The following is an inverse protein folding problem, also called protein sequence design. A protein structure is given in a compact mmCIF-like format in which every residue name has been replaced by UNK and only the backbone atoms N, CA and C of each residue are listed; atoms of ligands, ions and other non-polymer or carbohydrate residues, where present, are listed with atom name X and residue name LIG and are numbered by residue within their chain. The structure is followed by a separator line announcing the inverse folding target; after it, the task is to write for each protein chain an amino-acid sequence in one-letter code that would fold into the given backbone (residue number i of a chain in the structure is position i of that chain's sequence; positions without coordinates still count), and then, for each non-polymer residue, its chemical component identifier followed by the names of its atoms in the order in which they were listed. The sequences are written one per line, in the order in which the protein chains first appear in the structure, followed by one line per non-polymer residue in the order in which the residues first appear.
data_IF_598283853111
#
_entry.id   IF_598283853111
#
_cell.length_a   1.000
_cell.length_b   1.000
_cell.length_c   1.000
_cell.angle_alpha   90.00
_cell.angle_beta   90.00
_cell.angle_gamma   90.00
#
_symmetry.space_group_name_H-M   'P 1'
#
loop_
_entity.id
_entity.type
_entity.pdbx_description
1 polymer ?
#
# COMPACT_ATOMS: atom_id res chain seq x y z
N UNK A 1 -32.21 -28.25 71.88
CA UNK A 1 -32.03 -26.56 72.23
C UNK A 1 -30.84 -26.35 72.48
N UNK A 2 -30.34 -25.36 71.99
CA UNK A 2 -29.24 -24.51 73.02
C UNK A 2 -29.67 -23.63 73.96
N UNK A 3 -29.07 -23.63 74.93
CA UNK A 3 -29.33 -22.74 76.22
C UNK A 3 -29.00 -21.26 76.04
N UNK A 4 -30.26 -20.30 75.81
CA UNK A 4 -30.03 -19.01 75.63
C UNK A 4 -30.29 -18.64 73.68
N UNK A 5 -31.05 -19.23 72.76
CA UNK A 5 -31.82 -19.12 71.50
C UNK A 5 -32.53 -18.43 71.67
N UNK A 6 -33.07 -17.23 70.91
CA UNK A 6 -34.27 -16.30 70.94
C UNK A 6 -34.88 -17.10 69.41
N UNK A 7 -35.98 -17.22 69.79
CA UNK A 7 -37.01 -17.63 69.07
C UNK A 7 -37.74 -16.30 68.40
N UNK A 8 -37.35 -16.18 66.84
CA UNK A 8 -38.16 -15.52 66.12
C UNK A 8 -39.53 -15.48 65.52
N UNK A 9 -40.27 -14.22 65.33
CA UNK A 9 -41.96 -14.65 64.94
C UNK A 9 -42.31 -15.47 64.11
N UNK A 10 -41.22 -16.12 62.83
CA UNK A 10 -41.37 -16.65 61.94
C UNK A 10 -40.79 -18.30 62.19
N UNK A 11 -40.07 -18.75 62.71
CA UNK A 11 -40.10 -19.57 63.98
C UNK A 11 -41.10 -20.59 64.67
N UNK A 12 -41.84 -19.50 65.46
CA UNK A 12 -42.57 -19.35 66.04
C UNK A 12 -43.52 -19.87 65.23
N UNK A 13 -43.97 -19.27 64.50
CA UNK A 13 -45.15 -19.33 63.53
C UNK A 13 -45.03 -21.04 62.58
N UNK A 14 -43.85 -21.23 62.47
CA UNK A 14 -43.70 -22.89 62.33
C UNK A 14 -43.42 -23.77 62.90
N UNK A 15 -43.17 -23.77 63.93
CA UNK A 15 -42.73 -24.62 65.01
C UNK A 15 -44.73 -24.68 65.84
N UNK A 16 -45.43 -23.55 65.56
CA UNK A 16 -46.97 -23.80 65.71
C UNK A 16 -47.51 -24.69 64.71
N UNK A 17 -47.25 -24.70 63.14
CA UNK A 17 -47.72 -24.98 61.90
C UNK A 17 -47.54 -26.75 62.52
N UNK A 18 -46.47 -27.16 62.78
CA UNK A 18 -45.78 -28.92 62.47
C UNK A 18 -46.74 -29.39 64.18
N UNK A 19 -46.91 -28.47 64.92
CA UNK A 19 -47.54 -28.67 65.97
C UNK A 19 -48.92 -29.17 65.51
N UNK A 20 -49.50 -27.99 65.23
CA UNK A 20 -51.01 -28.51 64.66
C UNK A 20 -50.96 -29.63 63.56
N UNK A 21 -49.83 -29.32 63.04
CA UNK A 21 -50.22 -30.35 62.28
C UNK A 21 -49.95 -32.22 62.51
N UNK A 22 -49.34 -32.47 63.17
CA UNK A 22 -49.07 -33.25 64.37
C UNK A 22 -50.32 -33.98 65.14
N UNK A 23 -50.89 -32.97 65.83
CA UNK A 23 -51.76 -33.14 66.47
C UNK A 23 -53.43 -33.83 65.39
N UNK A 24 -53.02 -33.36 64.33
CA UNK A 24 -54.60 -33.42 63.36
C UNK A 24 -54.19 -35.01 62.29
N UNK A 25 -53.18 -35.38 63.07
CA UNK A 25 -52.85 -36.98 62.44
C UNK A 25 -52.58 -37.95 63.70
N UNK A 26 -53.95 -38.93 63.50
CA UNK A 26 -53.63 -39.77 64.40
C UNK A 26 -52.63 -40.95 64.76
N UNK A 27 -51.61 -40.94 63.51
CA UNK A 27 -50.38 -42.07 63.86
C UNK A 27 -49.05 -40.90 63.65
N UNK A 28 -49.47 -39.43 64.34
CA UNK A 28 -48.19 -39.25 65.16
C UNK A 28 -48.36 -38.00 66.11
N UNK A 29 -46.74 -38.38 67.07
CA UNK A 29 -46.68 -37.23 68.05
C UNK A 29 -46.07 -36.30 68.19
N UNK A 30 -46.25 -35.13 68.48
CA UNK A 30 -46.06 -33.50 68.21
C UNK A 30 -44.75 -33.68 69.05
N UNK A 31 -43.34 -33.18 68.38
CA UNK A 31 -42.18 -33.65 68.48
C UNK A 31 -41.35 -32.22 68.60
N UNK A 32 -40.97 -31.51 69.74
CA UNK A 32 -40.62 -30.40 69.82
C UNK A 32 -39.11 -30.44 68.67
N UNK A 33 -38.51 -31.36 69.10
CA UNK A 33 -37.14 -31.28 68.17
C UNK A 33 -37.48 -31.50 66.82
N UNK A 34 -38.55 -31.98 66.27
CA UNK A 34 -38.59 -31.94 64.74
C UNK A 34 -39.12 -30.96 64.50
N UNK A 35 -39.90 -30.09 65.20
CA UNK A 35 -40.75 -28.54 64.95
C UNK A 35 -39.49 -27.61 64.72
N UNK A 36 -38.60 -27.66 65.99
CA UNK A 36 -37.63 -26.79 65.81
C UNK A 36 -36.82 -27.01 64.45
N UNK A 37 -36.25 -28.49 64.42
CA UNK A 37 -35.51 -28.97 63.48
C UNK A 37 -35.79 -28.14 62.05
N UNK A 38 -37.06 -28.05 61.70
CA UNK A 38 -37.79 -27.71 60.39
C UNK A 38 -37.76 -26.47 60.53
N UNK A 39 -38.07 -25.83 61.78
CA UNK A 39 -37.87 -23.71 61.65
C UNK A 39 -36.51 -23.39 61.27
N UNK A 40 -35.47 -24.30 61.75
CA UNK A 40 -34.31 -23.98 61.80
C UNK A 40 -34.14 -24.29 60.24
N UNK A 41 -34.00 -25.04 59.21
CA UNK A 41 -33.74 -25.55 58.33
C UNK A 41 -34.55 -24.34 57.30
N UNK A 42 -35.97 -24.05 57.50
CA UNK A 42 -36.49 -22.97 56.62
C UNK A 42 -35.94 -21.18 56.79
N UNK A 43 -35.78 -21.08 58.55
CA UNK A 43 -34.78 -19.91 58.55
C UNK A 43 -33.38 -19.88 57.83
N UNK A 44 -32.50 -21.09 57.65
CA UNK A 44 -31.25 -21.25 57.01
C UNK A 44 -31.83 -21.13 55.47
N UNK A 45 -32.41 -21.63 54.83
CA UNK A 45 -33.10 -21.42 53.47
C UNK A 45 -33.30 -19.68 53.44
N UNK A 46 -33.92 -19.12 53.94
CA UNK A 46 -34.53 -17.85 54.02
C UNK A 46 -33.01 -16.70 53.69
N UNK A 47 -32.44 -17.03 55.13
CA UNK A 47 -30.84 -16.65 55.54
C UNK A 47 -29.93 -16.67 54.37
N UNK A 48 -30.00 -18.19 53.34
CA UNK A 48 -29.49 -18.18 52.07
C UNK A 48 -29.73 -16.96 51.07
N UNK A 49 -31.09 -16.90 50.77
CA UNK A 49 -31.93 -16.42 49.90
C UNK A 49 -31.50 -14.38 50.19
N UNK A 50 -31.50 -14.24 51.60
CA UNK A 50 -30.76 -12.73 51.58
C UNK A 50 -29.34 -12.41 51.38
N UNK A 51 -28.92 -13.59 51.42
CA UNK A 51 -27.17 -13.14 51.46
C UNK A 51 -26.56 -12.76 49.63
N UNK A 52 -27.73 -13.98 49.38
CA UNK A 52 -27.68 -14.21 47.73
C UNK A 52 -28.32 -12.62 47.00
N UNK A 53 -29.35 -12.21 47.40
CA UNK A 53 -29.74 -10.94 47.20
C UNK A 53 -28.92 -9.66 47.78
N UNK A 54 -28.46 -9.56 49.14
CA UNK A 54 -27.11 -8.94 48.96
C UNK A 54 -26.49 -8.90 48.47
N UNK A 55 -25.83 -10.11 47.57
CA UNK A 55 -24.52 -10.13 47.46
C UNK A 55 -24.53 -9.55 45.55
N UNK A 56 -25.67 -9.85 45.50
CA UNK A 56 -26.24 -9.25 43.86
C UNK A 56 -26.17 -7.70 43.97
N UNK A 57 -27.11 -6.67 45.13
CA UNK A 57 -27.15 -5.95 45.24
C UNK A 57 -25.82 -4.81 45.43
N UNK A 58 -25.16 -5.85 46.42
CA UNK A 58 -23.46 -4.88 46.58
C UNK A 58 -22.43 -5.09 45.62
N UNK A 59 -22.77 -6.30 44.75
CA UNK A 59 -21.64 -6.39 43.38
C UNK A 59 -22.20 -5.27 42.34
N UNK A 60 -23.96 -5.03 41.90
CA UNK A 60 -24.33 -4.55 41.08
C UNK A 60 -23.51 -2.68 41.27
N UNK A 61 -23.71 -2.18 42.45
CA UNK A 61 -23.45 -1.15 43.27
C UNK A 61 -22.43 -0.63 43.31
N UNK A 62 -21.44 -1.81 43.46
CA UNK A 62 -19.74 -1.80 43.28
C UNK A 62 -19.13 -1.66 42.22
N UNK A 63 -19.85 -2.12 40.79
CA UNK A 63 -19.49 -2.21 39.90
C UNK A 63 -19.80 -0.82 38.96
N UNK A 64 -21.03 -0.31 39.54
CA UNK A 64 -21.92 0.53 39.08
C UNK A 64 -20.46 2.21 39.27
N UNK A 65 -20.48 2.13 40.88
CA UNK A 65 -19.28 2.65 41.37
C UNK A 65 -17.76 2.77 40.12
N UNK A 66 -16.97 2.03 40.07
CA UNK A 66 -15.90 1.49 39.05
C UNK A 66 -15.76 1.88 38.43
N UNK A 67 -17.20 1.63 37.22
CA UNK A 67 -17.27 1.31 35.62
C UNK A 67 -17.88 2.42 35.06
N UNK A 68 -18.91 3.16 35.83
CA UNK A 68 -20.09 3.99 34.91
C UNK A 68 -18.92 5.51 34.56
N UNK A 69 -18.83 6.00 33.57
CA UNK A 69 -18.13 7.39 32.92
C UNK A 69 -19.33 7.60 32.37
N UNK A 70 -20.64 8.46 32.61
CA UNK A 70 -21.44 9.14 32.20
C UNK A 70 -22.51 8.47 32.27
N UNK A 71 -22.85 7.90 31.17
CA UNK A 71 -23.80 7.47 30.96
C UNK A 71 -23.65 5.84 30.12
N UNK A 72 -22.93 5.58 30.09
CA UNK A 72 -22.07 4.60 29.84
C UNK A 72 -21.25 3.86 30.50
N UNK A 73 -20.97 2.09 30.76
CA UNK A 73 -19.97 1.40 31.85
C UNK A 73 -19.26 0.93 30.96
N UNK A 74 -17.98 1.29 31.56
CA UNK A 74 -17.16 0.45 30.75
C UNK A 74 -16.21 -0.27 31.11
N UNK A 75 -15.91 -1.38 30.52
CA UNK A 75 -15.57 -2.46 31.23
C UNK A 75 -14.13 -2.85 32.18
N UNK A 76 -14.35 -3.82 32.70
CA UNK A 76 -13.02 -4.02 33.96
C UNK A 76 -12.28 -5.07 33.63
N UNK A 77 -10.94 -5.13 33.50
CA UNK A 77 -10.36 -6.53 34.05
C UNK A 77 -10.72 -7.05 34.61
N UNK A 78 -10.49 -8.76 34.71
CA UNK A 78 -11.16 -9.89 35.18
C UNK A 78 -10.37 -9.82 36.62
N UNK A 79 -9.07 -10.33 36.85
CA UNK A 79 -7.91 -10.12 37.52
C UNK A 79 -7.15 -8.83 37.54
N UNK A 80 -6.80 -8.95 38.65
CA UNK A 80 -5.31 -7.20 38.80
C UNK A 80 -4.43 -7.60 37.99
N UNK A 81 -3.74 -7.07 37.28
CA UNK A 81 -2.67 -6.97 36.55
C UNK A 81 -1.27 -7.04 37.66
N UNK A 82 -0.15 -8.23 37.80
CA UNK A 82 0.93 -8.24 38.58
C UNK A 82 1.78 -7.17 38.49
N UNK A 83 1.62 -6.51 37.31
CA UNK A 83 2.54 -4.90 37.07
C UNK A 83 1.62 -3.97 37.03
N UNK A 84 0.13 -3.88 37.13
CA UNK A 84 -0.47 -2.51 37.27
C UNK A 84 -1.54 -2.86 38.41
N UNK A 85 -0.98 -2.55 39.66
CA UNK A 85 -1.52 -2.98 40.74
C UNK A 85 -2.67 -1.74 41.16
N UNK A 86 -2.98 -0.76 40.48
CA UNK A 86 -3.90 0.35 40.55
C UNK A 86 -5.64 0.03 40.02
N UNK A 87 -5.44 -0.78 39.30
CA UNK A 87 -6.70 -0.95 38.86
C UNK A 87 -7.81 -1.54 40.04
N UNK A 88 -8.63 -1.66 40.11
CA UNK A 88 -9.94 -2.42 40.71
C UNK A 88 -10.39 -3.55 39.96
N UNK A 89 -10.56 -4.59 39.87
CA UNK A 89 -10.66 -6.15 39.17
C UNK A 89 -11.91 -6.36 39.72
N UNK A 90 -12.87 -7.16 38.69
CA UNK A 90 -14.23 -7.37 39.15
C UNK A 90 -13.83 -9.06 40.17
N UNK A 91 -12.41 -9.96 40.26
CA UNK A 91 -12.61 -10.39 41.29
C UNK A 91 -12.00 -9.46 42.94
N UNK A 92 -11.72 -8.21 42.37
CA UNK A 92 -11.32 -8.07 43.55
C UNK A 92 -12.42 -7.60 44.45
N UNK A 93 -13.44 -7.02 43.65
CA UNK A 93 -15.04 -6.18 44.05
C UNK A 93 -15.40 -7.77 44.82
N UNK A 94 -15.85 -8.82 43.64
CA UNK A 94 -15.88 -10.37 44.07
C UNK A 94 -15.39 -10.51 46.04
N UNK A 95 -14.27 -10.64 46.20
CA UNK A 95 -13.69 -11.03 47.49
C UNK A 95 -14.11 -9.68 48.04
N UNK A 96 -14.10 -8.41 47.88
CA UNK A 96 -14.34 -7.67 49.37
C UNK A 96 -16.18 -7.81 49.26
N UNK A 97 -17.00 -8.03 48.41
CA UNK A 97 -18.61 -8.93 48.24
C UNK A 97 -18.67 -9.30 49.47
N UNK A 98 -18.03 -10.44 49.00
CA UNK A 98 -17.81 -11.93 49.35
C UNK A 98 -17.73 -12.10 50.57
N UNK A 99 -16.37 -11.41 50.96
CA UNK A 99 -16.31 -11.36 52.70
C UNK A 99 -17.24 -10.33 53.41
N UNK A 100 -18.03 -9.54 53.00
CA UNK A 100 -18.91 -8.42 53.31
C UNK A 100 -20.56 -10.07 53.73
N UNK A 101 -21.00 -10.31 52.74
CA UNK A 101 -21.50 -11.05 52.84
C UNK A 101 -21.48 -12.59 54.06
N UNK A 102 -20.49 -12.77 54.12
CA UNK A 102 -20.02 -13.63 54.79
C UNK A 102 -19.87 -13.25 55.82
N UNK A 103 -19.53 -12.16 56.61
CA UNK A 103 -19.22 -11.30 57.79
C UNK A 103 -21.08 -11.36 58.32
N UNK A 104 -21.38 -10.60 57.51
CA UNK A 104 -23.34 -10.66 57.39
C UNK A 104 -23.62 -12.36 58.02
N UNK A 105 -24.02 -12.89 57.21
CA UNK A 105 -23.87 -14.54 57.34
C UNK A 105 -23.95 -14.85 58.69
N UNK A 106 -22.47 -14.76 59.36
CA UNK A 106 -21.94 -15.66 60.31
C UNK A 106 -22.49 -14.44 61.44
N UNK A 107 -23.07 -13.08 61.36
CA UNK A 107 -23.83 -12.76 62.33
C UNK A 107 -24.90 -13.52 62.71
N UNK A 108 -25.98 -13.66 61.42
CA UNK A 108 -27.37 -13.67 61.23
C UNK A 108 -27.00 -15.33 62.03
N UNK A 109 -26.12 -16.41 61.90
CA UNK A 109 -26.05 -17.55 62.30
C UNK A 109 -25.81 -17.86 63.92
N UNK A 110 -24.91 -16.39 64.44
CA UNK A 110 -24.98 -16.78 66.02
C UNK A 110 -26.40 -16.40 66.31
N UNK A 111 -27.23 -15.76 65.80
CA UNK A 111 -28.65 -15.43 66.31
C UNK A 111 -29.15 -16.61 66.42
N UNK A 112 -28.79 -17.33 65.91
CA UNK A 112 -29.22 -19.17 65.99
C UNK A 112 -28.88 -19.77 67.01
N UNK A 113 -27.98 -19.32 67.36
CA UNK A 113 -27.05 -20.10 68.93
C UNK A 113 -26.17 -20.94 68.26
N UNK A 114 -25.93 -20.89 67.38
CA UNK A 114 -24.50 -21.95 66.24
C UNK A 114 -23.43 -20.94 66.77
N UNK A 115 -21.94 -21.70 67.19
CA UNK A 115 -21.10 -21.49 67.20
C UNK A 115 -19.70 -21.81 66.05
N UNK A 116 -19.01 -21.74 65.60
CA UNK A 116 -18.40 -21.95 64.63
C UNK A 116 -17.29 -23.39 64.06
N UNK A 117 -17.89 -23.89 65.40
CA UNK A 117 -18.12 -25.55 65.28
C UNK A 117 -19.29 -26.36 65.39
N UNK A 118 -20.10 -25.69 65.01
CA UNK A 118 -21.34 -26.14 64.27
C UNK A 118 -21.22 -26.72 62.89
N UNK A 119 -21.66 -28.12 62.77
CA UNK A 119 -21.35 -28.70 61.10
C UNK A 119 -22.75 -28.37 60.76
N UNK A 120 -23.78 -27.73 60.74
CA UNK A 120 -24.81 -26.72 60.56
C UNK A 120 -24.12 -25.38 59.65
N UNK A 121 -23.57 -24.42 60.61
CA UNK A 121 -22.81 -23.45 59.85
C UNK A 121 -21.73 -23.49 58.67
N UNK A 122 -21.06 -25.05 59.17
CA UNK A 122 -20.21 -25.24 57.81
C UNK A 122 -20.92 -25.89 56.50
N UNK A 123 -21.69 -26.12 56.54
CA UNK A 123 -22.71 -26.49 56.08
C UNK A 123 -23.38 -25.55 54.93
N UNK A 124 -23.99 -24.33 55.76
CA UNK A 124 -24.64 -23.14 54.80
C UNK A 124 -23.55 -22.05 54.33
N UNK A 125 -22.83 -22.06 54.42
CA UNK A 125 -21.20 -21.85 53.99
C UNK A 125 -20.99 -21.95 52.76
N UNK A 126 -20.65 -23.50 52.97
CA UNK A 126 -20.62 -24.30 51.39
C UNK A 126 -21.70 -24.27 50.86
N UNK A 127 -23.22 -24.52 50.90
CA UNK A 127 -24.06 -23.85 49.71
C UNK A 127 -24.34 -22.58 49.43
N UNK A 128 -23.63 -21.46 50.22
CA UNK A 128 -23.56 -20.42 50.09
C UNK A 128 -22.24 -19.96 49.23
N UNK A 129 -21.19 -20.63 49.40
CA UNK A 129 -19.99 -20.77 48.14
C UNK A 129 -20.21 -21.06 46.52
N UNK A 130 -21.06 -22.40 46.95
CA UNK A 130 -21.36 -22.97 45.25
C UNK A 130 -22.12 -22.42 44.74
N UNK A 131 -23.35 -21.78 45.19
CA UNK A 131 -24.12 -20.71 44.80
C UNK A 131 -23.70 -19.33 44.38
N UNK A 132 -22.82 -18.75 44.26
CA UNK A 132 -21.68 -17.75 44.20
C UNK A 132 -21.00 -18.30 43.26
N UNK A 133 -20.40 -19.06 43.40
CA UNK A 133 -19.14 -19.71 42.46
C UNK A 133 -19.33 -21.35 41.88
N UNK A 134 -19.66 -21.91 40.99
CA UNK A 134 -19.42 -23.13 40.22
C UNK A 134 -18.35 -23.28 39.66
N UNK A 135 -17.49 -23.98 39.92
CA UNK A 135 -16.17 -24.37 39.26
C UNK A 135 -15.95 -25.53 38.61
N UNK A 136 -15.38 -25.85 36.87
CA UNK A 136 -15.55 -27.25 36.18
C UNK A 136 -15.00 -28.37 36.99
N UNK A 137 -14.29 -28.46 37.48
CA UNK A 137 -12.98 -29.31 38.38
C UNK A 137 -13.28 -29.03 40.01
N UNK A 138 -14.36 -30.02 40.95
CA UNK A 138 -14.10 -30.03 42.56
C UNK A 138 -13.40 -29.19 43.32
N UNK A 139 -13.21 -27.86 43.37
CA UNK A 139 -12.97 -26.79 44.16
C UNK A 139 -11.28 -26.83 43.97
N UNK A 140 -10.70 -26.54 42.92
CA UNK A 140 -9.41 -25.79 42.55
C UNK A 140 -9.52 -24.88 42.27
N UNK A 141 -8.78 -23.70 43.16
CA UNK A 141 -8.82 -22.30 43.31
C UNK A 141 -8.80 -21.60 41.71
N UNK A 142 -7.93 -22.83 41.07
CA UNK A 142 -7.53 -22.11 39.61
C UNK A 142 -8.59 -22.74 38.26
N UNK A 143 -9.32 -23.44 38.65
CA UNK A 143 -10.33 -23.75 37.97
C UNK A 143 -11.00 -22.77 37.22
N UNK A 144 -11.84 -23.07 35.92
CA UNK A 144 -12.44 -21.98 35.31
C UNK A 144 -13.94 -21.97 35.98
N UNK A 145 -14.53 -20.79 35.98
CA UNK A 145 -15.90 -20.26 36.73
C UNK A 145 -17.04 -20.45 35.67
N UNK A 146 -17.60 -21.78 35.82
CA UNK A 146 -18.46 -22.20 34.59
C UNK A 146 -19.91 -21.92 35.31
N UNK A 147 -20.43 -21.47 36.76
CA UNK A 147 -21.79 -21.34 37.16
C UNK A 147 -21.63 -20.53 38.19
N UNK A 148 -22.94 -20.21 38.97
CA UNK A 148 -23.19 -19.47 39.73
C UNK A 148 -23.53 -17.78 39.59
N UNK A 149 -23.75 -17.09 40.86
CA UNK A 149 -24.60 -16.03 40.11
C UNK A 149 -22.85 -14.53 40.16
N UNK A 150 -21.75 -15.01 40.26
CA UNK A 150 -20.60 -14.91 39.54
C UNK A 150 -20.50 -14.84 38.52
N UNK A 151 -21.03 -15.91 37.77
CA UNK A 151 -20.50 -16.16 36.43
C UNK A 151 -21.27 -15.42 35.31
N UNK A 152 -22.55 -15.05 35.93
CA UNK A 152 -23.43 -13.68 35.55
C UNK A 152 -22.53 -12.31 35.11
N UNK A 153 -21.90 -12.04 36.62
CA UNK A 153 -21.44 -10.59 36.00
C UNK A 153 -20.15 -11.16 35.06
N UNK A 154 -18.89 -11.70 35.18
CA UNK A 154 -18.19 -12.35 34.45
C UNK A 154 -18.22 -12.67 32.73
N UNK A 155 -19.62 -13.13 32.70
CA UNK A 155 -20.61 -12.98 31.65
C UNK A 155 -20.44 -11.33 30.54
N UNK A 156 -21.40 -10.42 31.41
CA UNK A 156 -21.44 -9.09 31.40
C UNK A 156 -20.05 -8.46 31.08
N UNK A 157 -19.55 -8.36 32.07
CA UNK A 157 -17.99 -7.90 31.21
C UNK A 157 -17.69 -7.79 30.11
N UNK A 158 -17.14 -9.12 29.99
CA UNK A 158 -16.93 -9.95 28.85
C UNK A 158 -17.76 -9.33 27.93
N UNK A 159 -19.04 -9.36 27.50
CA UNK A 159 -19.60 -8.23 26.35
C UNK A 159 -19.60 -7.04 26.24
N UNK A 160 -19.42 -6.44 28.01
CA UNK A 160 -18.91 -5.19 27.58
C UNK A 160 -17.52 -4.77 27.02
N UNK A 161 -16.47 -5.75 27.46
CA UNK A 161 -14.97 -5.41 27.10
C UNK A 161 -15.13 -5.73 25.49
N UNK A 162 -15.83 -6.47 24.74
CA UNK A 162 -15.91 -7.01 23.40
C UNK A 162 -16.34 -5.94 22.43
N UNK A 163 -17.40 -5.20 23.22
CA UNK A 163 -18.13 -4.28 22.48
C UNK A 163 -17.32 -2.83 22.55
N UNK A 164 -16.54 -2.65 23.83
CA UNK A 164 -15.70 -1.49 23.98
C UNK A 164 -14.25 -1.68 22.66
N UNK A 165 -14.02 -2.66 23.16
CA UNK A 165 -12.53 -3.10 22.20
C UNK A 165 -12.80 -2.67 20.86
N UNK A 166 -13.92 -3.52 20.29
CA UNK A 166 -14.56 -3.25 18.93
C UNK A 166 -14.30 -1.68 18.56
N UNK A 167 -15.08 -0.59 19.50
CA UNK A 167 -15.54 0.48 19.12
C UNK A 167 -14.28 1.02 19.18
N UNK A 168 -13.15 0.80 19.77
CA UNK A 168 -11.47 1.33 19.97
C UNK A 168 -10.82 0.71 19.32
N UNK A 169 -11.04 -0.63 17.95
CA UNK A 169 -10.30 -1.02 16.81
C UNK A 169 -10.87 -0.11 15.86
N UNK A 170 -12.39 -0.36 15.95
CA UNK A 170 -13.00 0.62 14.73
C UNK A 170 -12.12 2.04 14.21
N UNK A 171 -12.28 2.87 15.92
CA UNK A 171 -12.14 4.42 16.16
C UNK A 171 -10.80 4.54 15.09
N UNK A 172 -9.82 3.63 15.63
CA UNK A 172 -8.48 3.94 15.23
C UNK A 172 -7.75 3.29 13.94
N UNK A 173 -8.65 2.17 13.35
CA UNK A 173 -8.70 1.88 11.77
C UNK A 173 -9.12 2.93 11.02
N UNK A 174 -10.42 3.56 11.12
CA UNK A 174 -11.06 4.98 10.91
C UNK A 174 -10.05 5.70 10.64
N UNK A 175 -9.63 6.47 11.51
CA UNK A 175 -8.53 7.47 11.69
C UNK A 175 -7.05 6.77 10.62
N UNK A 176 -6.61 6.13 11.12
CA UNK A 176 -5.51 5.38 9.45
C UNK A 176 -6.24 5.30 8.23
N UNK A 177 -7.62 4.91 7.75
CA UNK A 177 -8.01 5.08 6.96
C UNK A 177 -8.06 6.87 6.35
N UNK A 178 -8.36 7.45 7.30
CA UNK A 178 -8.66 9.02 6.67
C UNK A 178 -6.96 9.83 6.59
N UNK A 179 -6.39 9.25 7.42
CA UNK A 179 -4.87 9.69 7.18
C UNK A 179 -4.32 8.84 5.61
N UNK A 180 -4.73 7.43 5.54
CA UNK A 180 -3.92 7.51 4.14
C UNK A 180 -4.92 7.29 3.19
N UNK A 181 -6.35 8.12 3.12
CA UNK A 181 -6.86 8.52 1.72
C UNK A 181 -6.49 9.87 1.41
N UNK A 182 -6.26 10.32 0.33
CA UNK A 182 -5.75 9.41 -0.69
C UNK A 182 -4.49 8.71 -0.21
N UNK A 183 -4.03 7.91 -1.16
CA UNK A 183 -2.53 7.40 -0.25
C UNK A 183 -1.48 8.27 -0.69
N UNK A 184 -0.57 8.77 0.36
CA UNK A 184 0.52 9.35 0.17
C UNK A 184 1.32 9.20 -0.75
N UNK A 185 2.25 9.27 -2.01
CA UNK A 185 3.01 9.17 -2.66
C UNK A 185 4.14 9.36 -1.93
N UNK A 186 4.82 7.79 -2.30
CA UNK A 186 5.88 6.67 -1.80
C UNK A 186 5.50 6.30 -0.65
N UNK A 187 4.30 5.76 -0.36
CA UNK A 187 3.91 4.90 0.64
C UNK A 187 5.00 3.15 0.04
N UNK A 188 5.00 3.11 0.99
CA UNK A 188 5.62 1.31 1.08
C UNK A 188 5.31 0.64 2.23
N UNK A 189 5.49 -0.57 1.71
CA UNK A 189 5.15 -1.96 2.61
C UNK A 189 6.02 -1.69 4.18
N UNK A 190 7.15 -1.03 3.61
CA UNK A 190 7.81 -0.91 5.59
C UNK A 190 6.78 0.06 6.43
N UNK A 191 6.60 1.19 5.86
CA UNK A 191 5.70 2.39 6.26
C UNK A 191 4.14 1.91 6.48
N UNK A 192 4.04 0.86 5.90
CA UNK A 192 2.78 -0.18 6.45
C UNK A 192 2.50 -0.99 7.69
N UNK A 193 3.73 -1.91 7.50
CA UNK A 193 4.27 -2.53 8.57
C UNK A 193 4.44 -1.38 10.11
N UNK A 194 4.53 -0.62 9.86
CA UNK A 194 5.20 0.58 10.87
C UNK A 194 3.41 0.85 12.01
N UNK A 195 2.77 1.29 10.49
CA UNK A 195 1.73 2.03 10.85
C UNK A 195 1.27 0.94 11.85
N UNK A 196 0.40 -0.21 10.89
CA UNK A 196 0.07 -1.46 11.72
C UNK A 196 0.50 -1.58 13.51
N UNK A 197 1.98 -1.95 13.34
CA UNK A 197 2.75 -1.93 14.50
C UNK A 197 2.11 -0.61 15.37
N UNK A 198 2.02 0.89 15.50
CA UNK A 198 0.96 1.54 16.00
C UNK A 198 0.13 1.66 16.31
N UNK A 199 -0.96 1.09 15.53
CA UNK A 199 -2.45 0.77 15.51
C UNK A 199 -2.68 -0.80 16.55
N UNK A 200 -1.46 -1.73 16.59
CA UNK A 200 -1.80 -2.63 17.77
C UNK A 200 -0.78 -2.10 19.34
N UNK A 201 0.04 -1.44 18.81
CA UNK A 201 0.32 -0.43 20.39
C UNK A 201 -0.50 0.40 20.90
N UNK A 202 -1.33 1.38 19.45
CA UNK A 202 -2.37 2.22 20.68
C UNK A 202 -3.64 1.48 20.91
N UNK A 203 -3.90 0.30 20.08
CA UNK A 203 -4.87 -0.74 20.72
C UNK A 203 -4.87 -0.88 21.77
N UNK A 204 -3.39 -1.89 21.98
CA UNK A 204 -3.20 -2.42 23.55
C UNK A 204 -3.47 -1.37 24.85
N UNK A 205 -2.75 -0.11 24.32
CA UNK A 205 -2.99 1.18 25.39
C UNK A 205 -4.06 2.01 25.64
N UNK A 206 -5.54 1.23 24.91
CA UNK A 206 -7.08 2.06 25.26
C UNK A 206 -7.67 0.72 25.34
N UNK A 207 -7.69 -0.21 24.75
CA UNK A 207 -8.33 -1.34 24.86
C UNK A 207 -8.20 -2.28 26.26
N UNK A 208 -9.63 -2.19 27.01
CA UNK A 208 -9.80 -2.38 28.93
C UNK A 208 -10.41 -3.99 28.75
N UNK A 209 -9.92 -4.37 29.36
CA UNK A 209 -10.68 -6.08 30.16
C UNK A 209 -10.29 -7.25 28.89
N UNK A 210 -11.19 -8.59 29.59
CA UNK A 210 -10.76 -9.52 28.99
C UNK A 210 -10.96 -10.03 27.47
N UNK A 211 -11.79 -9.51 26.96
CA UNK A 211 -11.59 -9.81 25.58
C UNK A 211 -10.86 -9.17 24.09
N UNK A 212 -9.64 -8.45 24.92
CA UNK A 212 -8.93 -7.49 24.04
C UNK A 212 -8.35 -8.32 22.90
N UNK A 213 -7.36 -9.33 23.58
CA UNK A 213 -6.51 -9.52 22.76
C UNK A 213 -7.36 -10.74 21.46
N UNK A 214 -9.06 -11.45 21.60
CA UNK A 214 -9.59 -12.09 20.83
C UNK A 214 -9.99 -10.78 19.98
N UNK A 215 -10.93 -10.00 20.65
CA UNK A 215 -11.21 -8.68 19.05
C UNK A 215 -9.92 -8.43 18.38
N UNK A 216 -8.59 -8.31 18.87
CA UNK A 216 -7.58 -7.69 18.35
C UNK A 216 -7.29 -8.83 17.44
N UNK A 217 -7.66 -10.09 17.78
CA UNK A 217 -7.00 -11.29 16.97
C UNK A 217 -8.33 -11.84 15.41
N UNK A 218 -9.39 -11.91 16.52
CA UNK A 218 -10.75 -11.25 15.28
C UNK A 218 -10.33 -10.45 14.54
N UNK A 219 -10.33 -9.37 14.38
CA UNK A 219 -10.16 -8.42 13.63
C UNK A 219 -9.15 -7.81 12.67
N UNK A 220 -7.95 -8.77 13.39
CA UNK A 220 -6.80 -8.60 12.27
C UNK A 220 -7.12 -10.06 11.27
N UNK A 221 -7.56 -10.94 11.38
CA UNK A 221 -8.06 -12.28 11.00
C UNK A 221 -9.31 -12.09 9.69
N UNK A 222 -10.04 -10.76 10.45
CA UNK A 222 -11.24 -10.15 9.19
C UNK A 222 -11.15 -9.57 7.69
N UNK A 223 -11.61 -9.77 6.87
CA UNK A 223 -12.22 -9.42 5.68
C UNK A 223 -11.45 -8.49 5.56
N UNK A 224 -12.19 -7.36 6.71
CA UNK A 224 -11.56 -5.80 6.62
C UNK A 224 -10.41 -5.70 6.50
N UNK A 225 -9.49 -6.21 6.78
CA UNK A 225 -7.70 -5.59 6.89
C UNK A 225 -7.13 -6.57 5.15
N UNK A 226 -7.53 -8.09 5.10
CA UNK A 226 -7.03 -7.66 3.49
C UNK A 226 -7.45 -7.36 2.70
N UNK A 227 -8.67 -6.54 2.19
CA UNK A 227 -9.70 -5.89 1.39
C UNK A 227 -8.42 -3.98 1.49
N UNK A 228 -7.89 -4.04 2.34
CA UNK A 228 -6.97 -2.53 2.64
C UNK A 228 -5.53 -3.04 2.44
N UNK A 229 -5.11 -4.04 3.06
CA UNK A 229 -3.69 -4.76 2.33
C UNK A 229 -3.68 -4.51 0.33
N UNK A 230 -5.03 -5.52 -0.04
CA UNK A 230 -5.08 -5.82 -1.54
C UNK A 230 -5.11 -4.26 -2.52
N UNK A 231 -5.71 -3.43 -1.84
CA UNK A 231 -6.17 -2.28 -2.31
C UNK A 231 -4.39 -1.48 -1.97
N UNK A 232 -3.62 -1.52 -1.04
CA UNK A 232 -2.54 -0.67 -1.15
C UNK A 232 -1.55 -1.83 -1.87
N UNK A 233 -1.45 -3.27 -1.97
CA UNK A 233 -0.73 -3.83 -3.21
C UNK A 233 -0.83 -3.48 -4.82
N UNK A 234 -2.16 -3.55 -5.07
CA UNK A 234 -2.82 -3.04 -6.07
C UNK A 234 -2.12 -1.38 -6.55
N UNK A 235 -1.87 -0.60 -5.35
CA UNK A 235 -1.84 1.05 -6.01
C UNK A 235 -0.24 0.95 -5.90
N UNK A 236 0.78 -0.13 -5.17
CA UNK A 236 2.09 -0.15 -5.43
C UNK A 236 2.62 -0.85 -7.11
N UNK A 237 0.98 -1.56 -7.66
CA UNK A 237 1.99 -2.41 -9.39
C UNK A 237 1.48 -1.01 -10.16
N UNK A 238 0.73 -0.57 -9.83
CA UNK A 238 -0.07 0.65 -10.60
C UNK A 238 1.22 1.86 -10.51
N UNK A 239 1.57 2.03 -9.32
CA UNK A 239 3.17 3.25 -9.58
C UNK A 239 4.21 2.64 -9.75
N UNK A 240 4.21 1.26 -9.67
CA UNK A 240 5.68 0.56 -10.44
C UNK A 240 5.37 0.52 -12.14
N UNK A 241 3.69 0.63 -12.49
CA UNK A 241 3.92 0.50 -13.82
C UNK A 241 3.95 2.00 -14.91
N UNK A 242 3.66 2.80 -13.62
CA UNK A 242 3.85 4.43 -14.06
C UNK A 242 5.64 4.56 -14.26
N UNK A 243 6.07 4.11 -13.43
CA UNK A 243 7.38 4.58 -13.25
C UNK A 243 8.40 3.83 -14.62
N UNK A 244 7.73 2.87 -14.70
CA UNK A 244 8.39 1.80 -16.24
C UNK A 244 7.96 2.83 -17.47
N UNK A 245 6.94 2.88 -17.41
CA UNK A 245 6.36 3.58 -18.77
C UNK A 245 6.91 4.87 -18.27
N UNK A 246 7.54 5.45 -17.74
CA UNK A 246 8.16 6.71 -17.93
C UNK A 246 9.57 6.44 -17.98
N UNK A 247 9.99 5.63 -17.74
CA UNK A 247 11.51 5.04 -17.95
C UNK A 247 11.76 5.00 -19.23
N UNK A 248 10.40 4.30 -19.86
CA UNK A 248 10.57 3.95 -21.62
C UNK A 248 10.44 4.96 -22.57
N UNK A 249 9.88 5.64 -22.04
CA UNK A 249 9.55 7.30 -22.65
C UNK A 249 11.04 7.63 -22.51
N UNK A 250 11.81 7.66 -21.79
CA UNK A 250 13.23 8.77 -21.10
C UNK A 250 14.17 7.69 -22.19
N UNK A 251 14.29 6.75 -22.15
CA UNK A 251 14.87 5.75 -22.85
C UNK A 251 14.71 5.87 -24.35
N UNK A 252 13.25 6.24 -24.95
CA UNK A 252 12.52 6.47 -26.52
C UNK A 252 13.49 7.78 -26.59
N UNK A 253 13.33 9.02 -25.53
CA UNK A 253 13.42 10.51 -25.76
C UNK A 253 15.03 10.65 -26.28
N UNK A 254 15.62 9.39 -25.18
CA UNK A 254 17.44 9.65 -25.59
C UNK A 254 17.71 9.16 -26.88
N UNK A 255 17.09 7.65 -27.37
CA UNK A 255 16.94 7.13 -29.02
C UNK A 255 16.66 8.08 -30.08
N UNK A 256 16.27 9.24 -29.99
CA UNK A 256 15.76 10.35 -30.71
C UNK A 256 16.71 11.47 -30.42
N UNK A 257 16.91 11.76 -29.64
CA UNK A 257 18.26 12.48 -29.70
C UNK A 257 19.41 12.20 -29.92
N UNK A 258 19.76 10.91 -30.04
CA UNK A 258 20.79 10.06 -30.47
C UNK A 258 20.76 10.33 -32.18
N UNK A 259 19.19 9.66 -32.72
CA UNK A 259 19.18 9.93 -33.69
C UNK A 259 19.36 11.10 -34.53
N UNK A 260 18.83 12.19 -33.92
CA UNK A 260 18.93 14.01 -34.18
C UNK A 260 20.34 14.61 -34.27
N UNK A 261 20.97 14.01 -33.43
CA UNK A 261 22.57 14.67 -33.74
C UNK A 261 23.45 13.41 -35.00
N UNK A 262 22.97 12.68 -34.93
CA UNK A 262 23.72 12.14 -35.83
C UNK A 262 23.28 12.20 -37.49
N UNK A 263 22.04 12.75 -37.42
CA UNK A 263 20.97 13.82 -38.84
C UNK A 263 21.67 14.77 -38.84
N UNK A 264 21.98 15.84 -37.47
CA UNK A 264 22.44 16.84 -37.75
C UNK A 264 24.26 16.58 -38.26
N UNK A 265 24.98 15.20 -37.87
CA UNK A 265 25.76 15.01 -38.45
C UNK A 265 26.49 14.83 -39.72
N UNK A 266 25.01 14.26 -40.44
CA UNK A 266 25.32 13.85 -41.49
C UNK A 266 24.85 14.82 -42.87
N UNK A 267 23.86 15.73 -42.23
CA UNK A 267 23.70 17.13 -42.69
C UNK A 267 24.92 18.27 -42.80
N UNK A 268 26.09 18.32 -41.60
CA UNK A 268 26.64 18.64 -41.97
C UNK A 268 27.88 18.67 -42.79
N UNK A 269 28.30 17.00 -42.84
CA UNK A 269 29.33 16.71 -43.15
C UNK A 269 28.67 16.71 -44.64
N UNK A 270 27.46 16.11 -45.46
CA UNK A 270 27.01 16.42 -46.73
C UNK A 270 26.86 18.44 -47.28
N UNK A 271 26.81 19.30 -46.29
CA UNK A 271 27.60 20.61 -45.89
C UNK A 271 28.86 20.94 -46.70
N UNK A 272 29.72 20.19 -46.24
CA UNK A 272 31.00 20.16 -45.65
C UNK A 272 31.29 19.59 -47.37
N UNK A 273 30.75 18.37 -47.73
CA UNK A 273 30.78 17.78 -49.25
C UNK A 273 30.85 18.48 -50.31
N UNK A 274 29.78 18.92 -49.97
CA UNK A 274 29.11 20.13 -50.92
C UNK A 274 29.53 21.18 -51.40
N UNK A 275 30.15 21.76 -50.38
CA UNK A 275 31.13 22.98 -50.78
C UNK A 275 32.50 22.30 -50.93
N UNK A 276 33.50 21.37 -50.49
CA UNK A 276 35.03 20.58 -50.95
C UNK A 276 34.70 20.55 -53.01
N UNK A 277 33.21 19.95 -53.26
CA UNK A 277 32.90 19.61 -54.47
C UNK A 277 32.91 20.83 -55.09
N UNK A 278 32.25 22.00 -54.51
CA UNK A 278 32.19 23.29 -55.72
C UNK A 278 33.38 24.25 -55.79
N UNK A 279 34.59 24.02 -54.85
CA UNK A 279 35.43 24.21 -54.74
C UNK A 279 36.72 23.34 -55.78
N UNK A 280 36.76 22.11 -55.48
CA UNK A 280 37.21 21.34 -56.47
C UNK A 280 36.76 21.62 -58.12
N UNK A 281 35.25 21.79 -58.15
CA UNK A 281 34.89 22.16 -59.31
C UNK A 281 35.03 23.05 -60.06
N UNK A 282 35.48 24.60 -59.40
CA UNK A 282 35.98 25.27 -59.29
C UNK A 282 37.34 25.88 -60.29
N UNK A 283 38.65 24.65 -59.04
CA UNK A 283 39.91 24.49 -59.36
C UNK A 283 39.90 23.67 -60.43
N UNK A 284 39.02 22.71 -60.93
CA UNK A 284 38.68 21.95 -62.63
C UNK A 284 38.84 22.95 -63.41
N UNK A 285 38.09 23.96 -63.14
CA UNK A 285 37.65 24.80 -64.65
C UNK A 285 38.41 25.93 -64.73
N UNK A 286 39.02 26.50 -63.56
CA UNK A 286 40.59 27.24 -63.61
C UNK A 286 41.37 26.79 -64.16
N UNK A 287 42.30 25.45 -63.74
CA UNK A 287 43.05 24.71 -64.65
C UNK A 287 42.70 24.47 -66.07
N UNK A 288 41.44 24.23 -66.24
CA UNK A 288 41.25 23.93 -67.71
C UNK A 288 41.19 25.26 -68.64
N UNK A 289 40.76 26.40 -67.60
CA UNK A 289 41.05 27.62 -68.30
C UNK A 289 42.52 28.06 -68.58
N UNK A 290 43.31 27.49 -67.72
CA UNK A 290 44.45 27.86 -67.38
C UNK A 290 45.52 27.51 -69.07
N UNK A 291 44.80 26.05 -68.72
CA UNK A 291 45.54 25.25 -69.85
C UNK A 291 45.30 25.50 -71.05
N UNK A 292 44.06 25.71 -71.29
CA UNK A 292 43.77 26.55 -72.81
C UNK A 292 44.41 27.65 -73.18
N UNK A 293 44.29 28.78 -72.27
CA UNK A 293 45.20 30.15 -72.14
C UNK A 293 46.55 29.33 -72.66
N UNK A 294 47.55 28.47 -71.73
CA UNK A 294 48.69 28.47 -72.22
C UNK A 294 48.95 27.53 -73.34
N UNK A 295 48.11 26.75 -73.83
CA UNK A 295 48.01 25.97 -75.60
C UNK A 295 47.16 27.24 -76.43
N UNK A 296 46.83 28.19 -76.05
CA UNK A 296 46.54 29.30 -77.08
C UNK A 296 47.83 30.11 -77.46
N UNK A 297 48.67 30.34 -76.11
CA UNK A 297 49.80 31.38 -76.26
C UNK A 297 51.19 30.17 -76.49
N UNK A 298 51.15 29.29 -76.94
CA UNK A 298 51.73 28.41 -77.39
C UNK A 298 51.84 27.85 -78.97
N UNK A 299 50.27 28.06 -79.20
CA UNK A 299 49.74 28.25 -80.80
C UNK A 299 50.01 28.89 -80.95
N UNK A 300 49.95 30.22 -80.74
CA UNK A 300 49.95 31.84 -81.82
C UNK A 300 51.76 31.93 -81.24
N UNK A 301 52.64 31.42 -80.50
CA UNK A 301 54.01 31.48 -80.59
C UNK A 301 54.19 30.29 -81.56
N UNK A 302 53.94 29.35 -81.83
CA UNK A 302 54.08 28.12 -83.15
C UNK A 302 53.70 29.12 -84.20
N UNK A 303 52.77 29.44 -84.18
CA UNK A 303 51.85 30.05 -85.70
C UNK A 303 52.92 31.14 -85.85
N UNK A 304 53.50 32.05 -84.70
CA UNK A 304 54.54 33.13 -85.17
C UNK A 304 55.82 32.98 -85.65
N UNK A 305 56.06 31.80 -85.20
CA UNK A 305 57.56 31.19 -85.43
C UNK A 305 57.10 30.20 -86.93
N UNK A 306 56.63 30.16 -87.38
CA UNK A 306 55.88 29.12 -88.90
C UNK A 306 55.26 30.21 -89.51
N UNK A 307 54.65 31.31 -89.25
CA UNK A 307 54.72 32.33 -90.15
C UNK A 307 56.26 33.22 -90.68
N UNK A 308 57.28 33.56 -89.46
CA UNK A 308 58.77 33.63 -89.41
C UNK A 308 59.29 32.88 -91.09
N UNK A 309 59.20 31.64 -90.41
CA UNK A 309 59.86 30.57 -91.51
C UNK A 309 59.03 30.57 -93.09
N UNK A 310 57.61 31.51 -93.15
CA UNK A 310 56.78 30.92 -94.34
C UNK A 310 57.49 32.24 -95.31
N UNK A 311 57.51 33.74 -94.28
CA UNK A 311 58.38 34.73 -94.61
C UNK A 311 59.38 34.68 -95.05
N UNK A 312 60.55 34.30 -94.50
CA UNK A 312 62.08 33.93 -94.98
C UNK A 312 61.88 32.94 -96.15
N UNK A 313 61.17 31.79 -96.57
CA UNK A 313 61.02 30.68 -97.59
C UNK A 313 60.28 31.51 -98.43
N UNK A 314 59.81 32.70 -98.74
CA UNK A 314 59.16 33.19 -99.47
C UNK A 314 60.09 34.69 -100.01
N UNK A 315 61.47 35.08 -99.46
CA UNK A 315 62.15 35.92 -99.72
C UNK A 315 63.39 35.56 -100.27
N UNK A 316 63.15 33.93 -100.01
CA UNK A 316 64.32 33.22 -100.50
C UNK A 316 63.94 32.51 -101.97
N UNK A 317 62.41 32.78 -102.75
CA UNK A 317 62.21 32.24 -103.78
C UNK A 317 62.23 31.01 -103.85
N UNK A 318 61.82 30.21 -102.99
CA UNK A 318 61.48 28.60 -103.02
C UNK A 318 59.89 28.16 -102.55
N UNK A 319 59.06 28.54 -103.61
CA UNK A 319 57.67 28.74 -103.95
C UNK A 319 57.15 27.26 -103.09
N UNK A 320 57.86 26.34 -103.92
CA UNK A 320 57.11 24.86 -103.62
C UNK A 320 57.13 24.58 -102.36
N UNK A 321 57.99 25.17 -101.27
CA UNK A 321 58.31 24.64 -99.87
C UNK A 321 57.85 25.49 -98.99
N UNK A 322 57.09 26.84 -99.50
CA UNK A 322 56.28 27.49 -98.56
C UNK A 322 54.87 27.15 -99.01
N UNK A 323 54.52 26.08 -99.92
CA UNK A 323 52.85 25.84 -100.05
C UNK A 323 52.77 24.02 -99.13
N UNK A 324 54.22 23.63 -99.50
CA UNK A 324 54.15 22.34 -98.42
C UNK A 324 53.64 22.74 -96.79
N UNK A 325 54.40 23.62 -96.47
CA UNK A 325 54.30 24.48 -95.10
C UNK A 325 53.04 24.77 -94.42
N UNK A 326 52.42 25.93 -95.61
CA UNK A 326 51.45 25.99 -95.54
C UNK A 326 50.17 24.39 -95.65
N UNK A 327 50.32 23.45 -96.47
CA UNK A 327 49.20 22.89 -96.11
C UNK A 327 49.95 21.46 -94.47
N UNK A 328 50.82 21.34 -94.37
CA UNK A 328 50.98 20.84 -92.68
C UNK A 328 50.78 21.54 -91.60
N UNK A 329 50.12 22.70 -91.54
CA UNK A 329 50.37 24.08 -90.45
C UNK A 329 48.19 23.48 -90.62
N UNK A 330 48.03 23.24 -92.23
CA UNK A 330 46.53 23.14 -91.54
C UNK A 330 45.87 22.10 -91.06
N UNK A 331 46.89 20.74 -91.35
CA UNK A 331 46.12 19.67 -90.83
C UNK A 331 46.68 19.20 -89.39
N UNK A 332 47.87 19.63 -89.64
CA UNK A 332 48.78 18.85 -88.11
C UNK A 332 48.12 19.21 -86.60
N UNK A 333 47.92 20.56 -86.74
CA UNK A 333 47.11 21.63 -85.51
C UNK A 333 46.25 21.27 -85.16
N UNK A 334 45.38 21.12 -86.38
CA UNK A 334 43.39 21.16 -86.05
C UNK A 334 43.20 19.60 -85.07
N UNK A 335 44.08 18.58 -85.74
CA UNK A 335 43.45 17.11 -85.41
C UNK A 335 44.32 16.85 -83.78
N UNK A 336 45.67 17.39 -83.17
CA UNK A 336 46.02 17.65 -81.99
C UNK A 336 44.94 17.87 -81.44
N UNK A 337 44.62 19.15 -81.63
CA UNK A 337 43.59 20.10 -81.08
C UNK A 337 42.85 19.39 -80.36
N UNK A 338 41.90 19.06 -81.32
CA UNK A 338 40.84 18.53 -81.24
C UNK A 338 40.59 16.92 -80.48
N UNK A 339 42.01 16.06 -80.54
CA UNK A 339 41.80 14.81 -79.60
C UNK A 339 42.21 15.29 -78.16
N UNK A 340 43.58 15.80 -78.08
CA UNK A 340 43.96 16.45 -76.45
C UNK A 340 42.66 16.80 -76.05
N UNK A 341 42.07 18.33 -76.81
CA UNK A 341 40.64 19.04 -76.03
C UNK A 341 39.55 17.90 -75.75
N UNK A 342 39.21 16.36 -76.63
CA UNK A 342 38.45 15.58 -76.58
C UNK A 342 39.32 14.67 -75.27
N UNK A 343 40.23 14.80 -75.12
CA UNK A 343 40.97 13.25 -73.64
C UNK A 343 40.67 14.21 -72.21
N UNK A 344 41.16 15.57 -72.41
CA UNK A 344 40.45 16.44 -71.50
C UNK A 344 39.34 16.39 -70.74
N UNK A 345 38.50 16.74 -71.71
CA UNK A 345 36.74 16.83 -71.58
C UNK A 345 36.26 15.54 -70.98
N UNK A 346 36.79 14.33 -71.47
CA UNK A 346 36.48 12.70 -71.42
C UNK A 346 37.10 12.68 -69.88
N UNK A 347 38.31 13.29 -69.81
CA UNK A 347 38.63 12.60 -67.70
C UNK A 347 38.08 13.99 -66.86
N UNK A 348 37.63 14.99 -67.34
CA UNK A 348 36.74 15.75 -67.06
C UNK A 348 35.13 15.07 -66.03
N UNK A 349 34.81 14.87 -67.34
CA UNK A 349 33.42 14.29 -67.16
C UNK A 349 33.36 12.72 -66.57
N UNK A 350 34.44 11.75 -66.78
CA UNK A 350 34.37 10.69 -65.53
C UNK A 350 34.31 11.63 -64.32
N UNK A 351 34.92 12.65 -63.50
CA UNK A 351 35.04 12.90 -62.21
C UNK A 351 33.84 12.96 -61.68
N UNK A 352 33.27 14.39 -62.93
CA UNK A 352 31.81 14.63 -62.51
C UNK A 352 30.96 13.78 -62.55
N UNK A 353 30.60 12.71 -63.28
CA UNK A 353 29.84 11.57 -62.97
C UNK A 353 30.20 10.67 -61.86
N UNK A 354 31.11 10.25 -60.96
CA UNK A 354 32.05 10.55 -59.97
C UNK A 354 31.09 10.57 -58.80
N UNK A 355 31.27 12.19 -58.95
CA UNK A 355 30.93 13.22 -57.74
C UNK A 355 29.67 12.96 -57.89
N UNK A 356 28.64 13.35 -59.02
CA UNK A 356 27.51 13.07 -58.63
C UNK A 356 26.44 11.82 -58.67
N UNK A 357 27.40 11.14 -58.37
CA UNK A 357 26.85 9.34 -58.29
C UNK A 357 27.09 9.36 -56.67
N UNK A 358 27.78 9.48 -55.98
CA UNK A 358 28.87 9.77 -54.48
C UNK A 358 27.73 10.97 -53.91
N UNK A 359 27.08 12.31 -54.36
CA UNK A 359 26.01 12.95 -53.83
C UNK A 359 25.04 12.58 -54.16
N UNK A 360 24.49 11.53 -54.85
CA UNK A 360 23.29 10.65 -55.16
C UNK A 360 23.00 9.76 -54.03
N UNK A 361 24.11 9.23 -53.30
CA UNK A 361 23.84 8.41 -52.53
C UNK A 361 23.96 8.88 -51.42
N UNK A 362 24.56 9.66 -50.59
CA UNK A 362 24.29 10.87 -49.60
C UNK A 362 22.98 11.28 -49.13
N UNK A 363 22.73 11.81 -50.23
CA UNK A 363 20.47 12.48 -50.29
C UNK A 363 19.84 11.20 -50.37
N UNK A 364 20.09 10.38 -50.69
CA UNK A 364 19.20 8.99 -50.51
C UNK A 364 19.54 8.54 -49.13
N UNK A 365 20.51 8.46 -48.39
CA UNK A 365 20.77 7.91 -46.96
C UNK A 365 20.08 9.21 -46.18
N UNK A 366 20.10 10.22 -45.99
CA UNK A 366 19.59 11.23 -45.95
C UNK A 366 18.12 11.29 -45.50
N UNK A 367 17.77 10.95 -46.93
CA UNK A 367 15.77 11.00 -47.13
C UNK A 367 15.07 9.46 -46.47
N UNK A 368 16.53 8.64 -45.77
CA UNK A 368 15.46 7.50 -45.26
C UNK A 368 15.52 7.52 -43.87
N UNK A 369 16.83 8.15 -43.20
CA UNK A 369 17.45 8.02 -41.79
C UNK A 369 16.15 9.32 -41.71
N UNK A 370 15.48 10.65 -42.19
CA UNK A 370 14.44 11.70 -41.98
C UNK A 370 12.83 10.83 -42.28
N UNK A 371 13.03 9.84 -42.77
CA UNK A 371 11.52 9.44 -42.76
C UNK A 371 11.26 7.86 -41.69
N UNK A 372 12.47 7.70 -41.19
CA UNK A 372 12.44 6.60 -40.04
C UNK A 372 12.48 7.39 -38.83
N UNK A 373 12.83 8.66 -38.73
CA UNK A 373 12.67 9.34 -37.80
C UNK A 373 10.97 10.14 -37.73
N UNK A 374 10.43 10.50 -38.57
CA UNK A 374 9.39 11.21 -38.84
C UNK A 374 8.12 10.13 -38.34
N UNK A 375 8.57 8.67 -38.46
CA UNK A 375 7.94 7.19 -38.45
C UNK A 375 7.78 7.11 -36.62
N UNK A 376 8.93 7.45 -36.24
CA UNK A 376 9.10 7.54 -34.61
C UNK A 376 8.47 8.70 -34.17
N UNK A 377 8.58 9.52 -33.92
CA UNK A 377 7.98 10.76 -33.72
C UNK A 377 5.83 10.38 -33.81
N UNK A 378 5.90 10.25 -34.65
CA UNK A 378 4.28 9.61 -34.82
C UNK A 378 3.76 8.49 -34.02
N UNK A 379 4.69 7.37 -33.79
CA UNK A 379 4.34 6.38 -32.95
C UNK A 379 4.60 6.82 -31.29
N UNK A 380 6.10 8.34 -31.05
CA UNK A 380 5.80 8.73 -29.62
C UNK A 380 4.45 9.92 -29.37
N UNK A 381 4.09 9.96 -30.43
CA UNK A 381 3.09 11.07 -30.07
C UNK A 381 1.46 10.33 -30.16
N UNK A 382 1.37 8.86 -30.74
CA UNK A 382 0.71 8.06 -30.64
C UNK A 382 0.72 7.28 -28.82
N UNK A 383 1.71 7.02 -28.24
CA UNK A 383 2.04 6.73 -27.03
C UNK A 383 1.91 7.46 -25.92
N UNK A 384 2.56 8.81 -26.06
CA UNK A 384 1.91 10.06 -25.24
C UNK A 384 0.38 10.16 -24.96
N UNK A 385 -0.14 10.10 -26.37
CA UNK A 385 -1.96 10.46 -26.15
C UNK A 385 -2.41 9.07 -25.49
N UNK A 386 -2.16 8.26 -25.89
CA UNK A 386 -2.68 6.83 -24.69
C UNK A 386 -2.10 7.34 -23.41
N UNK A 387 -1.04 7.28 -22.61
CA UNK A 387 -0.24 7.53 -21.94
C UNK A 387 -1.44 9.16 -20.87
N UNK A 388 -1.44 10.04 -21.61
CA UNK A 388 -2.39 11.05 -21.21
C UNK A 388 -3.94 10.57 -20.89
N UNK A 389 -4.29 9.65 -21.75
CA UNK A 389 -5.92 8.95 -21.31
C UNK A 389 -5.94 7.66 -20.28
N UNK A 390 -4.53 7.22 -20.35
CA UNK A 390 -4.50 6.47 -19.07
C UNK A 390 -4.60 6.95 -17.60
N UNK A 391 -3.69 8.26 -17.57
CA UNK A 391 -3.75 8.97 -16.99
C UNK A 391 -4.60 10.13 -16.21
N UNK A 392 -5.77 10.72 -16.97
CA UNK A 392 -6.86 11.09 -17.66
C UNK A 392 -7.99 9.98 -16.51
N UNK A 393 -8.03 8.84 -16.79
CA UNK A 393 -9.03 7.54 -16.52
C UNK A 393 -8.27 7.18 -15.40
N UNK A 394 -7.22 7.62 -14.81
CA UNK A 394 -6.77 7.07 -13.47
C UNK A 394 -7.34 8.24 -12.45
N UNK A 395 -7.13 9.49 -13.32
CA UNK A 395 -7.58 10.64 -12.07
C UNK A 395 -9.04 10.61 -12.41
N UNK A 396 -9.74 10.27 -13.21
CA UNK A 396 -11.34 10.22 -13.17
C UNK A 396 -11.56 9.23 -12.22
N UNK A 397 -11.28 8.27 -12.38
CA UNK A 397 -11.40 6.44 -11.23
C UNK A 397 -10.93 7.40 -9.55
N UNK A 398 -9.85 8.82 -9.27
CA UNK A 398 -9.89 9.02 -8.12
C UNK A 398 -10.71 10.42 -7.89
N UNK A 399 -11.05 10.86 -9.05
CA UNK A 399 -12.46 11.96 -8.75
C UNK A 399 -13.62 11.77 -8.51
N UNK A 400 -14.30 10.03 -9.16
CA UNK A 400 -15.29 9.76 -9.49
C UNK A 400 -15.79 8.76 -8.18
N UNK A 401 -14.69 8.70 -7.01
CA UNK A 401 -15.27 7.84 -6.27
C UNK A 401 -15.70 6.72 -5.80
N UNK A 402 -15.22 5.99 -7.34
CA UNK A 402 -15.93 4.85 -7.90
C UNK A 402 -14.96 3.47 -7.57
N UNK A 403 -14.21 3.77 -6.52
CA UNK A 403 -13.79 2.76 -5.34
C UNK A 403 -14.85 2.57 -4.09
N UNK A 404 -15.97 3.61 -3.83
CA UNK A 404 -16.49 3.55 -2.78
C UNK A 404 -17.60 2.58 -3.27
N UNK A 405 -18.10 2.76 -4.56
CA UNK A 405 -19.31 2.09 -4.89
C UNK A 405 -18.63 0.52 -5.25
N UNK A 406 -17.75 0.17 -6.07
CA UNK A 406 -17.37 -1.11 -6.15
C UNK A 406 -17.12 -2.13 -4.93
N UNK A 407 -16.41 -1.14 -3.61
CA UNK A 407 -16.74 -2.14 -2.07
C UNK A 407 -17.49 -1.98 -1.49
N UNK A 408 -18.56 -1.33 -1.54
CA UNK A 408 -19.65 -1.11 -0.26
C UNK A 408 -19.10 -0.57 0.80
N UNK A 409 -18.63 1.03 0.56
CA UNK A 409 -18.21 2.10 1.12
C UNK A 409 -19.03 2.76 1.58
N UNK A 410 -20.32 3.39 0.64
CA UNK A 410 -21.78 4.02 1.63
C UNK A 410 -21.93 3.14 2.82
N UNK A 411 -22.55 3.82 3.82
CA UNK A 411 -22.99 3.40 4.88
C UNK A 411 -24.44 3.54 4.52
N UNK A 412 -25.65 2.44 4.63
CA UNK A 412 -26.89 2.48 4.80
C UNK A 412 -27.27 3.56 5.42
#
# INVERSE_FOLDING_TARGET
MTVGSKITGDQLATMLKDYVKAVNDPDTIPAVKSAWDASVELRCKKILEDMVVKYNTDMTAAIEEACLRGSEMDPMEERSDPENATGTSLMSIHDTVMNNVRNELNKQIRFLGWDKDNQDHSTLLFDLNERMVKRDSQGQENSNIVGGELFRYIQKNRDRSRRYCDKVFKRLLDELKKRLYPIPDGYTKEKLDADMAQLKESYSQQAIGPMKLDVLRERLDSSDMPGFFQMCVQIEELQRDVAKAKKKQEMSDLKLEKQSKELQYLCDESARKETKYKKDLEKVSQNHETALRKQKEEHDNERRRLNGRIQDLEETNHINAAERAKAEKEGAGAAVSAYLQGLAFRGSQIEIQRLSQENKQLRTKLGITQRDLNTQEEELRGARAEANRNAQYAQDLKRRGVVGRLFNWEPN
#
